data_IF_381089954344
#
_entry.id   IF_381089954344
#
_cell.length_a   1.000
_cell.length_b   1.000
_cell.length_c   1.000
_cell.angle_alpha   90.00
_cell.angle_beta   90.00
_cell.angle_gamma   90.00
#
_symmetry.space_group_name_H-M   'P 1'
#
loop_
_entity.id
_entity.type
_entity.pdbx_description
1 polymer ?
#
# COMPACT_ATOMS: atom_id res chain seq x y z
N UNK A 1 39.40 -31.43 -44.55
CA UNK A 1 39.05 -32.56 -43.25
C UNK A 1 38.29 -32.33 -42.46
N UNK A 2 36.64 -33.01 -43.05
CA UNK A 2 35.28 -32.43 -42.52
C UNK A 2 34.28 -33.10 -41.13
N UNK A 3 34.21 -32.65 -40.54
CA UNK A 3 32.59 -32.66 -39.92
C UNK A 3 32.18 -31.40 -39.48
N UNK A 4 31.28 -30.63 -39.84
CA UNK A 4 30.04 -30.19 -39.54
C UNK A 4 29.52 -30.95 -38.39
N UNK A 5 28.85 -29.95 -36.81
CA UNK A 5 27.71 -30.80 -36.39
C UNK A 5 26.77 -30.47 -36.21
N UNK A 6 25.49 -31.00 -36.98
CA UNK A 6 24.36 -30.53 -37.23
C UNK A 6 23.23 -30.64 -35.47
N UNK A 7 22.50 -29.71 -36.08
CA UNK A 7 21.70 -29.63 -35.10
C UNK A 7 20.08 -31.17 -35.66
N UNK A 8 20.05 -31.72 -34.40
CA UNK A 8 18.49 -32.39 -34.81
C UNK A 8 17.46 -31.30 -34.46
N UNK A 9 16.29 -31.35 -35.24
CA UNK A 9 14.58 -30.94 -35.51
C UNK A 9 14.20 -32.47 -34.92
N UNK A 10 13.02 -32.22 -34.07
CA UNK A 10 11.63 -33.07 -34.77
C UNK A 10 10.57 -33.08 -34.19
N UNK A 11 9.67 -32.73 -35.34
CA UNK A 11 8.37 -31.87 -35.31
C UNK A 11 7.37 -33.45 -35.03
N UNK A 12 6.18 -32.59 -33.99
CA UNK A 12 5.14 -33.22 -33.65
C UNK A 12 4.65 -34.69 -34.78
N UNK A 13 3.35 -34.96 -33.29
CA UNK A 13 1.95 -35.75 -34.19
C UNK A 13 1.12 -35.39 -32.63
N UNK A 14 0.02 -34.68 -32.56
CA UNK A 14 -1.08 -35.57 -32.18
C UNK A 14 -1.68 -36.26 -32.96
N UNK A 15 -2.10 -37.42 -32.17
CA UNK A 15 -2.98 -38.43 -32.89
C UNK A 15 -4.33 -38.70 -31.83
N UNK A 16 -5.19 -38.17 -32.43
CA UNK A 16 -6.86 -37.91 -31.77
C UNK A 16 -7.53 -39.56 -32.25
N UNK A 17 -8.99 -40.15 -31.83
CA UNK A 17 -9.54 -40.86 -31.80
C UNK A 17 -9.79 -42.01 -32.29
N UNK A 18 -10.70 -42.80 -31.06
CA UNK A 18 -11.66 -43.56 -31.67
C UNK A 18 -12.92 -44.09 -30.31
N UNK A 19 -13.80 -43.74 -30.62
CA UNK A 19 -14.97 -43.99 -29.71
C UNK A 19 -15.96 -45.47 -30.18
N UNK A 20 -15.56 -46.25 -29.02
CA UNK A 20 -16.35 -47.38 -29.02
C UNK A 20 -17.68 -47.62 -28.48
N UNK A 21 -19.20 -47.67 -29.61
CA UNK A 21 -20.19 -47.69 -28.92
C UNK A 21 -20.43 -48.97 -28.51
N UNK A 22 -21.45 -49.33 -27.32
CA UNK A 22 -21.66 -50.79 -27.23
C UNK A 22 -22.93 -50.25 -26.28
N UNK A 23 -23.90 -50.51 -26.98
CA UNK A 23 -25.77 -50.92 -26.59
C UNK A 23 -25.32 -51.94 -25.49
N UNK A 24 -26.06 -51.80 -24.78
CA UNK A 24 -26.89 -53.26 -24.11
C UNK A 24 -28.50 -52.56 -23.20
N UNK A 25 -29.70 -53.16 -23.57
CA UNK A 25 -30.48 -52.60 -22.84
C UNK A 25 -30.57 -53.61 -21.77
N UNK A 26 -31.31 -52.88 -20.85
CA UNK A 26 -31.40 -53.28 -19.23
C UNK A 26 -32.60 -52.39 -18.37
N UNK A 27 -33.32 -52.35 -18.29
CA UNK A 27 -34.51 -51.45 -17.49
C UNK A 27 -34.30 -51.97 -16.27
N UNK A 28 -34.11 -50.43 -15.49
CA UNK A 28 -34.01 -50.25 -14.10
C UNK A 28 -34.96 -48.87 -14.06
N UNK A 29 -35.90 -48.84 -12.72
CA UNK A 29 -36.87 -47.98 -12.77
C UNK A 29 -35.86 -46.46 -12.18
N UNK A 30 -36.30 -45.37 -12.42
CA UNK A 30 -35.38 -43.91 -12.59
C UNK A 30 -36.22 -43.88 -11.16
N UNK A 31 -35.05 -43.55 -9.98
CA UNK A 31 -35.89 -43.44 -8.98
C UNK A 31 -35.17 -41.69 -8.87
N UNK A 32 -36.19 -40.53 -8.33
CA UNK A 32 -35.45 -39.33 -8.87
C UNK A 32 -34.57 -38.93 -7.81
N UNK A 33 -33.21 -38.67 -8.02
CA UNK A 33 -32.53 -38.57 -6.62
C UNK A 33 -32.81 -36.75 -6.40
N UNK A 34 -33.25 -36.81 -5.13
CA UNK A 34 -33.69 -35.65 -4.29
C UNK A 34 -31.92 -35.05 -4.04
N UNK A 35 -31.73 -34.15 -4.66
CA UNK A 35 -30.65 -33.59 -4.21
C UNK A 35 -30.73 -32.55 -2.92
N UNK A 36 -30.07 -33.51 -1.90
CA UNK A 36 -30.07 -33.00 -0.32
C UNK A 36 -29.30 -31.68 -0.38
N UNK A 37 -29.45 -30.68 0.65
CA UNK A 37 -28.77 -30.04 0.72
C UNK A 37 -26.78 -30.04 1.31
N UNK A 38 -26.26 -29.47 0.30
CA UNK A 38 -24.74 -29.14 0.08
C UNK A 38 -24.12 -28.63 1.46
N UNK A 39 -23.53 -29.39 2.17
CA UNK A 39 -22.87 -28.77 3.40
C UNK A 39 -22.42 -27.36 2.86
N UNK A 40 -22.76 -26.14 3.00
CA UNK A 40 -21.97 -25.37 2.46
C UNK A 40 -20.22 -25.27 2.69
N UNK A 41 -19.40 -25.08 2.11
CA UNK A 41 -17.88 -25.09 2.01
C UNK A 41 -17.62 -23.72 2.93
N UNK A 42 -16.82 -24.66 3.66
CA UNK A 42 -16.39 -23.54 4.65
C UNK A 42 -15.53 -22.48 3.87
N UNK A 43 -16.01 -21.10 4.23
CA UNK A 43 -15.41 -19.49 3.40
C UNK A 43 -14.33 -19.68 4.20
N UNK A 44 -13.01 -20.22 3.25
CA UNK A 44 -11.83 -19.74 4.18
C UNK A 44 -11.60 -18.15 4.84
N UNK A 45 -11.16 -18.47 6.31
CA UNK A 45 -11.16 -16.65 6.71
C UNK A 45 -10.33 -15.69 5.73
N UNK A 46 -11.14 -14.91 4.88
CA UNK A 46 -10.75 -13.78 4.24
C UNK A 46 -9.37 -13.03 5.17
N UNK A 47 -8.56 -12.26 4.90
CA UNK A 47 -7.66 -11.71 5.39
C UNK A 47 -8.44 -11.08 6.71
N UNK A 48 -7.72 -11.49 7.76
CA UNK A 48 -8.75 -11.42 8.80
C UNK A 48 -8.68 -9.64 9.16
N UNK A 49 -9.56 -9.48 9.68
CA UNK A 49 -10.42 -8.14 10.03
C UNK A 49 -9.32 -7.47 11.00
N UNK A 50 -8.02 -7.99 11.51
CA UNK A 50 -7.22 -7.70 12.50
C UNK A 50 -5.92 -7.02 11.69
N UNK A 51 -6.31 -7.49 9.82
CA UNK A 51 -5.02 -7.16 9.07
C UNK A 51 -4.93 -5.87 8.57
N UNK A 52 -6.76 -5.59 7.58
CA UNK A 52 -7.02 -5.06 7.12
C UNK A 52 -7.09 -3.43 6.81
N UNK A 53 -6.03 -3.04 8.05
CA UNK A 53 -5.62 -1.60 7.85
C UNK A 53 -3.86 -1.83 7.56
N UNK A 54 -3.00 -3.40 7.78
CA UNK A 54 -1.56 -3.54 7.00
C UNK A 54 -1.37 -2.65 6.16
N UNK A 55 -1.91 -2.49 4.89
CA UNK A 55 -1.56 -1.89 3.51
C UNK A 55 -1.58 -0.12 3.58
N UNK A 56 -2.31 -0.05 4.50
CA UNK A 56 -2.99 1.87 4.86
C UNK A 56 -1.65 2.46 5.79
N UNK A 57 -1.56 1.32 6.36
CA UNK A 57 -0.40 1.11 7.42
C UNK A 57 1.29 1.41 6.84
N UNK A 58 1.75 0.66 5.66
CA UNK A 58 2.32 0.16 4.73
C UNK A 58 2.79 1.69 4.21
N UNK A 59 1.80 1.88 3.51
CA UNK A 59 1.88 3.16 2.44
C UNK A 59 2.04 4.59 3.35
N UNK A 60 1.83 4.98 4.69
CA UNK A 60 2.00 5.89 6.09
C UNK A 60 3.94 5.59 6.08
N UNK A 61 4.47 4.19 5.99
CA UNK A 61 5.11 3.71 6.39
C UNK A 61 6.40 4.35 5.13
N UNK A 62 6.31 3.67 4.32
CA UNK A 62 6.82 4.16 2.92
C UNK A 62 6.72 5.99 2.68
N UNK A 63 5.91 6.42 2.21
CA UNK A 63 5.87 7.68 2.46
C UNK A 63 6.76 8.27 3.64
N UNK A 64 6.41 7.79 4.26
CA UNK A 64 7.64 8.47 5.87
C UNK A 64 8.90 8.56 5.53
N UNK A 65 9.42 6.99 5.32
CA UNK A 65 10.67 6.89 4.77
C UNK A 65 11.21 7.86 3.62
N UNK A 66 10.23 8.56 2.53
CA UNK A 66 10.96 9.10 1.64
C UNK A 66 11.04 10.59 2.51
N UNK A 67 11.22 10.91 3.90
CA UNK A 67 11.84 12.23 4.33
C UNK A 67 13.09 12.37 4.64
N UNK A 68 13.60 10.96 4.04
CA UNK A 68 15.35 10.90 4.79
C UNK A 68 16.05 11.55 2.78
N UNK A 69 15.34 10.97 2.38
CA UNK A 69 15.82 11.72 1.02
C UNK A 69 15.58 13.07 0.45
N UNK A 70 13.98 13.56 1.26
CA UNK A 70 14.09 14.88 1.22
C UNK A 70 14.51 15.56 1.76
N UNK A 71 15.21 14.84 3.01
CA UNK A 71 16.11 16.06 4.50
C UNK A 71 17.17 16.15 3.36
N UNK A 72 17.98 15.05 2.99
CA UNK A 72 19.22 15.11 2.27
C UNK A 72 19.50 15.85 1.51
N UNK A 73 18.48 16.00 0.43
CA UNK A 73 18.15 17.24 -0.83
C UNK A 73 18.40 18.21 -0.58
N UNK A 74 17.62 18.80 0.53
CA UNK A 74 17.37 20.36 1.05
C UNK A 74 18.08 20.35 2.02
N UNK A 75 18.95 19.81 2.77
CA UNK A 75 20.20 20.11 3.86
C UNK A 75 20.97 21.03 3.45
N UNK A 76 21.71 22.55 3.73
CA UNK A 76 22.39 22.92 3.03
C UNK A 76 22.22 23.64 1.87
N UNK A 77 20.66 24.08 1.43
CA UNK A 77 20.27 24.46 0.87
C UNK A 77 19.69 25.79 0.99
N UNK A 78 18.84 26.31 0.13
CA UNK A 78 18.06 27.05 0.02
C UNK A 78 16.27 26.66 0.05
N UNK A 79 16.28 25.65 -0.33
CA UNK A 79 15.09 24.83 -0.22
C UNK A 79 14.47 24.84 1.78
N UNK A 80 13.55 25.30 1.88
CA UNK A 80 13.15 25.38 3.43
C UNK A 80 12.39 23.77 3.83
N UNK A 81 11.90 23.64 4.96
CA UNK A 81 11.76 22.05 5.55
C UNK A 81 9.87 23.06 5.24
N UNK A 82 9.64 23.82 5.93
CA UNK A 82 8.35 24.28 5.57
C UNK A 82 8.25 25.09 4.39
N UNK A 83 6.69 24.76 3.02
CA UNK A 83 7.07 25.33 2.09
C UNK A 83 4.93 25.26 1.83
N UNK A 84 4.95 26.35 2.92
CA UNK A 84 3.20 26.46 2.94
C UNK A 84 2.69 26.97 1.41
N UNK A 85 3.22 26.85 0.95
CA UNK A 85 2.29 27.41 -1.11
C UNK A 85 2.77 25.78 -1.41
N UNK A 86 3.46 25.44 -1.13
CA UNK A 86 3.67 23.88 -1.75
C UNK A 86 3.18 23.16 -1.22
N UNK A 87 2.78 22.62 0.22
CA UNK A 87 2.10 22.38 0.91
C UNK A 87 0.74 22.21 0.54
N UNK A 88 0.06 23.44 0.03
CA UNK A 88 -1.03 23.62 0.44
C UNK A 88 -1.30 23.06 -1.37
N UNK A 89 -0.63 23.22 -2.41
CA UNK A 89 -0.84 22.48 -3.61
C UNK A 89 -1.06 21.06 -3.50
N UNK A 90 0.00 20.09 -2.32
CA UNK A 90 -0.60 18.94 -2.34
C UNK A 90 -1.54 18.74 -2.00
N UNK A 91 -2.21 19.42 -0.98
CA UNK A 91 -3.51 19.13 -0.53
C UNK A 91 -4.97 19.41 -1.25
N UNK A 92 -4.36 20.45 -1.71
CA UNK A 92 -5.45 20.69 -3.58
C UNK A 92 -5.57 19.50 -4.31
N UNK A 93 -4.26 19.03 -4.62
CA UNK A 93 -4.88 18.13 -5.67
C UNK A 93 -5.02 16.49 -4.83
N UNK A 94 -4.79 16.66 -3.48
CA UNK A 94 -5.53 15.16 -2.99
C UNK A 94 -6.78 15.43 -2.81
N UNK A 95 -7.11 16.55 -2.64
CA UNK A 95 -9.01 17.06 -2.32
C UNK A 95 -9.56 16.66 -3.83
N UNK A 96 -8.96 17.13 -4.84
CA UNK A 96 -9.49 17.01 -6.28
C UNK A 96 -9.61 15.42 -6.88
N UNK A 97 -8.57 14.68 -6.70
CA UNK A 97 -8.97 13.46 -6.57
C UNK A 97 -9.45 12.28 -5.65
N UNK A 98 -9.88 13.05 -4.51
CA UNK A 98 -10.54 12.44 -3.66
C UNK A 98 -11.79 12.05 -3.96
N UNK A 99 -12.28 13.52 -4.67
CA UNK A 99 -13.58 14.02 -5.07
C UNK A 99 -13.99 12.47 -6.31
N UNK A 100 -12.76 12.64 -7.23
CA UNK A 100 -12.93 11.72 -8.01
C UNK A 100 -12.97 10.17 -7.88
N UNK A 101 -13.22 9.49 -6.72
CA UNK A 101 -12.87 8.35 -6.15
C UNK A 101 -13.83 8.18 -5.10
N UNK A 102 -14.58 9.47 -4.71
CA UNK A 102 -16.00 9.49 -4.19
C UNK A 102 -15.40 9.46 -2.57
N UNK A 103 -14.32 9.57 -2.00
CA UNK A 103 -13.78 9.71 -0.95
C UNK A 103 -14.06 11.50 -0.30
N UNK A 104 -14.87 11.25 0.67
CA UNK A 104 -14.70 13.17 1.54
C UNK A 104 -13.35 13.72 0.82
N UNK A 105 -13.43 14.68 0.78
CA UNK A 105 -12.25 15.70 0.48
C UNK A 105 -11.41 15.98 1.76
N UNK A 106 -12.63 16.62 3.05
CA UNK A 106 -12.04 17.17 4.10
C UNK A 106 -11.54 16.11 4.75
N UNK A 107 -11.79 14.63 5.02
CA UNK A 107 -11.10 14.03 5.33
C UNK A 107 -9.73 13.14 4.90
N UNK A 108 -9.97 13.24 3.15
CA UNK A 108 -8.36 13.10 2.28
C UNK A 108 -7.50 14.73 2.95
N UNK A 109 -7.54 15.44 2.99
CA UNK A 109 -6.89 16.92 2.89
C UNK A 109 -6.59 16.72 4.69
N UNK A 110 -7.21 16.03 5.79
CA UNK A 110 -6.56 15.79 6.99
C UNK A 110 -5.58 14.54 7.20
N UNK A 111 -6.00 13.50 6.36
CA UNK A 111 -5.54 12.87 6.21
C UNK A 111 -3.57 12.84 5.87
N UNK A 112 -3.66 13.56 4.18
CA UNK A 112 -2.28 14.01 3.81
C UNK A 112 -1.94 15.02 4.63
N UNK A 113 -2.60 16.44 5.49
CA UNK A 113 -1.54 16.65 6.51
C UNK A 113 -0.77 16.40 7.35
N UNK A 114 -1.99 15.37 8.00
CA UNK A 114 -0.95 14.60 9.30
C UNK A 114 0.39 13.54 8.44
N UNK A 115 0.04 13.38 6.95
CA UNK A 115 1.60 12.67 6.53
C UNK A 115 2.77 14.26 6.42
N UNK A 116 2.64 15.22 5.75
CA UNK A 116 2.98 16.35 5.28
C UNK A 116 3.62 16.52 7.02
N UNK A 117 3.13 16.32 7.93
CA UNK A 117 3.57 17.02 9.55
C UNK A 117 4.81 15.82 9.82
N UNK A 118 4.14 14.57 9.39
CA UNK A 118 4.83 13.25 9.90
C UNK A 118 6.21 13.70 9.30
N UNK A 119 6.50 14.17 7.93
CA UNK A 119 7.57 14.24 7.22
C UNK A 119 8.54 15.33 7.81
N UNK A 120 7.87 16.44 7.94
CA UNK A 120 8.65 17.52 8.58
C UNK A 120 9.05 17.12 9.71
N UNK A 121 8.58 16.68 10.64
CA UNK A 121 9.15 16.26 11.90
C UNK A 121 10.08 15.35 11.64
N UNK A 122 10.06 14.49 10.67
CA UNK A 122 11.46 13.98 10.38
C UNK A 122 12.70 14.11 9.71
N UNK A 123 11.99 15.20 8.86
CA UNK A 123 13.41 15.77 8.33
C UNK A 123 14.28 17.13 9.33
N UNK A 124 13.33 17.70 10.04
CA UNK A 124 13.53 18.40 11.32
C UNK A 124 14.82 17.27 12.26
N UNK A 125 14.24 16.23 12.35
CA UNK A 125 15.22 15.68 13.41
C UNK A 125 16.25 14.72 13.06
N UNK A 126 16.21 14.81 11.68
CA UNK A 126 17.64 14.57 10.62
C UNK A 126 18.45 15.88 10.70
N UNK A 127 18.22 16.82 10.34
CA UNK A 127 18.94 18.25 10.63
C UNK A 127 19.40 17.90 11.56
N UNK A 128 19.06 18.13 13.51
CA UNK A 128 19.48 18.08 14.37
C UNK A 128 20.64 17.04 13.91
N UNK A 129 20.17 15.89 13.93
CA UNK A 129 21.65 14.85 14.23
C UNK A 129 22.01 15.37 13.28
N UNK A 130 22.00 16.14 11.65
CA UNK A 130 23.44 16.35 10.99
C UNK A 130 24.40 17.38 11.56
N UNK A 131 23.68 18.29 12.32
CA UNK A 131 24.60 19.28 13.00
C UNK A 131 25.23 18.76 14.23
N UNK A 132 24.84 18.14 15.04
CA UNK A 132 25.45 17.80 15.89
C UNK A 132 26.99 16.33 15.27
N UNK A 133 26.13 15.87 14.18
CA UNK A 133 26.94 14.69 14.06
C UNK A 133 27.41 15.19 12.47
N UNK A 134 27.98 15.97 11.75
CA UNK A 134 28.62 16.00 10.86
C UNK A 134 29.13 14.90 9.76
N UNK A 135 29.74 14.02 10.81
CA UNK A 135 30.06 12.86 9.30
C UNK A 135 28.67 11.93 9.08
N UNK A 136 27.99 12.11 9.88
CA UNK A 136 26.28 11.18 9.25
C UNK A 136 25.98 12.03 8.23
N UNK A 137 26.38 13.44 8.02
CA UNK A 137 25.38 13.93 6.67
C UNK A 137 25.55 12.79 5.14
N UNK A 138 24.55 13.08 4.84
CA UNK A 138 24.10 12.45 3.58
C UNK A 138 25.12 13.02 2.64
N UNK A 139 26.00 11.82 1.83
CA UNK A 139 27.30 12.52 0.28
C UNK A 139 26.57 13.06 -0.56
N UNK A 140 25.34 11.66 -0.63
CA UNK A 140 24.39 12.34 -2.03
C UNK A 140 22.77 13.01 -1.50
N UNK A 141 23.00 14.31 -2.87
CA UNK A 141 21.20 14.81 -2.62
C UNK A 141 20.50 14.52 -3.68
N UNK A 142 19.70 13.17 -3.73
CA UNK A 142 18.39 13.08 -4.78
C UNK A 142 17.82 14.54 -5.20
N UNK A 143 17.04 14.15 -6.49
CA UNK A 143 17.05 15.00 -7.56
C UNK A 143 15.00 14.91 -6.36
N UNK A 144 15.06 16.37 -6.09
CA UNK A 144 13.19 16.50 -6.15
C UNK A 144 12.71 16.30 -6.90
N UNK A 145 12.35 16.77 -7.99
CA UNK A 145 11.65 16.63 -8.78
C UNK A 145 11.59 15.33 -10.16
N UNK A 146 13.17 15.03 -10.10
CA UNK A 146 12.78 13.51 -10.65
C UNK A 146 13.08 12.31 -10.16
N UNK A 147 13.29 12.52 -8.68
CA UNK A 147 13.39 11.03 -7.91
C UNK A 147 12.46 11.00 -6.73
N UNK A 148 12.59 11.71 -6.07
CA UNK A 148 11.29 12.30 -5.24
C UNK A 148 9.84 12.46 -5.34
N UNK A 149 9.89 13.39 -6.14
CA UNK A 149 8.19 13.46 -6.72
C UNK A 149 7.78 12.63 -7.05
N UNK A 150 8.24 11.88 -7.90
CA UNK A 150 7.84 10.90 -8.60
C UNK A 150 7.27 9.62 -8.08
N UNK A 151 7.89 9.35 -7.00
CA UNK A 151 7.85 8.19 -5.93
C UNK A 151 6.77 8.59 -5.01
N UNK A 152 6.63 9.90 -4.49
CA UNK A 152 5.94 10.53 -4.19
C UNK A 152 4.20 10.74 -4.69
N UNK A 153 4.05 10.89 -5.79
CA UNK A 153 2.72 10.87 -6.71
C UNK A 153 2.56 9.39 -7.20
N UNK A 154 3.30 8.33 -7.07
CA UNK A 154 2.52 6.80 -7.06
C UNK A 154 2.22 6.42 -5.83
N UNK A 155 2.87 6.71 -4.61
CA UNK A 155 2.62 6.54 -3.01
C UNK A 155 1.17 6.93 -2.99
N UNK A 156 1.15 8.29 -3.19
CA UNK A 156 -0.38 9.08 -3.25
C UNK A 156 -1.48 8.13 -3.83
N UNK A 157 -1.26 7.59 -5.13
CA UNK A 157 -2.99 7.23 -5.67
C UNK A 157 -2.72 6.04 -5.04
N UNK A 158 -1.74 5.09 -4.68
CA UNK A 158 -1.55 3.84 -3.65
C UNK A 158 -2.58 3.81 -2.81
N UNK A 159 -2.39 5.69 -1.97
CA UNK A 159 -3.04 5.68 -0.58
C UNK A 159 -4.14 6.37 -0.93
N UNK A 160 -4.47 7.17 -1.77
CA UNK A 160 -5.99 7.27 -2.49
C UNK A 160 -6.95 5.88 -3.03
N UNK A 161 -6.42 5.07 -3.20
CA UNK A 161 -6.89 3.62 -3.47
C UNK A 161 -7.46 2.74 -2.39
N UNK A 162 -5.92 3.12 -1.63
CA UNK A 162 -6.12 1.83 0.08
C UNK A 162 -7.66 2.83 0.99
N UNK A 163 -7.47 4.19 0.99
CA UNK A 163 -8.46 4.86 1.46
C UNK A 163 -10.04 4.39 1.05
N UNK A 164 -10.34 4.25 -0.03
CA UNK A 164 -11.30 3.72 -0.66
C UNK A 164 -11.38 2.25 0.06
N UNK A 165 -10.66 1.19 -0.10
CA UNK A 165 -10.76 0.11 0.09
C UNK A 165 -10.58 -0.24 1.58
N UNK A 166 -10.52 0.62 2.07
CA UNK A 166 -10.56 0.47 3.49
C UNK A 166 -11.74 1.31 4.27
N UNK A 167 -12.65 2.09 3.76
CA UNK A 167 -13.54 3.15 4.43
C UNK A 167 -14.29 2.24 5.28
N UNK A 168 -14.83 1.24 4.59
CA UNK A 168 -15.95 0.27 5.91
C UNK A 168 -15.17 -0.08 7.03
N UNK A 169 -13.75 -0.60 7.43
CA UNK A 169 -13.17 -0.74 8.90
C UNK A 169 -12.40 0.63 9.37
N UNK A 170 -12.48 1.50 8.67
CA UNK A 170 -11.91 2.97 9.14
C UNK A 170 -12.92 3.77 10.03
N UNK A 171 -14.66 3.26 9.22
CA UNK A 171 -14.94 3.88 9.96
C UNK A 171 -15.96 3.28 11.34
N UNK A 172 -15.04 2.01 11.25
CA UNK A 172 -15.51 1.35 12.67
C UNK A 172 -15.16 1.57 14.10
N UNK A 173 -15.55 1.37 15.38
CA UNK A 173 -15.16 1.99 16.60
C UNK A 173 -13.59 1.30 16.84
N UNK A 174 -13.39 -0.11 16.11
CA UNK A 174 -12.52 -0.53 15.92
C UNK A 174 -10.86 -0.32 15.46
N UNK A 175 -11.13 1.01 14.46
CA UNK A 175 -10.25 1.41 13.49
C UNK A 175 -8.81 1.85 14.45
N UNK A 176 -8.98 2.69 15.06
CA UNK A 176 -7.71 3.26 15.98
C UNK A 176 -7.16 2.10 16.22
N UNK A 177 -7.14 1.32 17.71
CA UNK A 177 -6.69 0.18 17.82
C UNK A 177 -6.02 -0.90 16.66
N UNK A 178 -6.85 -1.10 16.12
CA UNK A 178 -6.24 -1.89 14.97
C UNK A 178 -5.07 -0.68 13.85
N UNK A 179 -5.42 0.43 13.62
CA UNK A 179 -4.63 0.93 12.72
C UNK A 179 -2.93 1.26 13.90
N UNK A 180 -2.94 1.32 14.86
CA UNK A 180 -1.98 1.53 15.42
C UNK A 180 -1.33 0.05 15.57
N UNK A 181 -1.94 -1.07 15.76
CA UNK A 181 -1.24 -2.14 15.96
C UNK A 181 -0.45 -2.89 14.62
N UNK A 182 -1.55 -2.06 13.88
CA UNK A 182 -1.04 -2.30 12.33
C UNK A 182 0.38 -1.40 12.25
N UNK A 183 0.63 -0.46 12.19
CA UNK A 183 1.80 0.97 12.12
C UNK A 183 2.54 0.05 13.05
N UNK A 184 2.50 -0.27 14.22
CA UNK A 184 3.53 -1.15 15.13
C UNK A 184 4.21 -2.27 14.32
N UNK A 185 3.28 -3.14 13.80
CA UNK A 185 3.88 -3.89 13.22
C UNK A 185 4.63 -3.84 12.01
N UNK A 186 4.31 -2.59 11.22
CA UNK A 186 4.61 -2.07 10.17
C UNK A 186 6.32 -1.61 10.50
N UNK A 187 6.31 -1.06 11.20
CA UNK A 187 7.36 -0.14 12.09
C UNK A 187 8.37 -1.05 12.82
N UNK A 188 8.09 -2.36 12.83
CA UNK A 188 9.25 -3.16 13.53
C UNK A 188 10.15 -4.16 12.14
N UNK A 189 8.60 -4.21 11.27
CA UNK A 189 9.51 -5.28 10.05
C UNK A 189 10.18 -4.49 9.51
N UNK A 190 9.89 -2.96 9.06
CA UNK A 190 10.77 -2.09 8.75
C UNK A 190 11.69 -1.63 9.33
N UNK A 191 12.01 -1.73 10.68
CA UNK A 191 12.86 -1.62 11.85
C UNK A 191 13.22 -0.19 11.77
N UNK A 192 12.39 0.84 12.49
CA UNK A 192 12.43 2.06 12.15
C UNK A 192 12.78 2.37 13.28
N UNK A 193 13.87 3.50 13.64
CA UNK A 193 14.33 4.29 14.42
C UNK A 193 13.08 4.87 15.51
N UNK A 194 13.84 6.07 16.71
CA UNK A 194 12.79 6.68 17.29
C UNK A 194 12.62 7.46 16.58
N UNK A 195 13.27 7.99 15.72
CA UNK A 195 13.02 9.48 15.02
C UNK A 195 11.59 9.07 13.72
N UNK A 196 11.99 8.27 13.39
CA UNK A 196 10.53 7.28 12.41
C UNK A 196 9.30 6.91 12.98
N UNK A 197 9.82 6.15 14.18
CA UNK A 197 8.30 5.59 15.18
C UNK A 197 7.73 6.93 15.55
N UNK A 198 8.55 8.08 16.10
CA UNK A 198 7.26 9.44 16.41
C UNK A 198 6.56 9.93 14.74
N UNK A 199 7.53 9.95 13.63
CA UNK A 199 6.89 10.44 12.32
C UNK A 199 5.34 9.46 11.92
N UNK A 200 5.85 8.07 12.32
CA UNK A 200 4.47 7.31 12.17
C UNK A 200 3.52 7.00 13.29
N UNK A 201 3.83 7.76 14.19
CA UNK A 201 2.72 7.88 15.37
C UNK A 201 2.01 9.28 14.57
N UNK A 202 2.17 10.59 13.77
CA UNK A 202 2.20 11.57 13.50
C UNK A 202 1.60 11.12 12.69
N UNK A 203 1.65 10.00 11.69
CA UNK A 203 0.97 10.16 10.27
C UNK A 203 -0.52 9.52 10.67
N UNK A 204 -0.69 9.02 11.57
CA UNK A 204 -1.80 8.13 12.04
C UNK A 204 -3.38 9.09 12.01
N UNK A 205 -3.26 9.96 13.18
CA UNK A 205 -4.22 10.53 13.73
C UNK A 205 -5.73 10.77 13.26
N UNK A 206 -5.98 11.07 11.95
CA UNK A 206 -7.08 11.48 10.93
C UNK A 206 -7.27 9.99 10.10
N UNK A 207 -6.45 8.90 10.21
CA UNK A 207 -6.95 7.88 9.23
C UNK A 207 -7.77 7.24 10.11
N UNK A 208 -8.98 7.40 11.02
CA UNK A 208 -9.62 7.07 11.39
C UNK A 208 -10.99 8.27 11.29
N UNK A 209 -11.87 7.46 10.87
CA UNK A 209 -12.99 8.75 11.10
C UNK A 209 -13.56 8.55 12.77
N UNK A 210 -13.72 9.89 13.20
CA UNK A 210 -14.16 10.45 14.44
C UNK A 210 -15.77 9.80 13.73
N UNK A 211 -16.10 9.13 14.46
CA UNK A 211 -17.51 9.01 14.74
C UNK A 211 -18.00 10.03 15.35
N UNK A 212 -18.60 10.81 14.84
CA UNK A 212 -19.41 11.95 15.11
C UNK A 212 -20.71 11.03 15.15
N UNK A 213 -21.39 11.02 16.60
CA UNK A 213 -22.77 10.95 16.77
C UNK A 213 -23.49 11.72 16.01
N UNK A 214 -24.84 11.02 15.23
CA UNK A 214 -25.58 11.98 14.73
C UNK A 214 -26.42 12.28 15.09
#
# INVERSE_FOLDING_TARGET
MERTRSVPTRRTRSVAVASCAALLLSGAAAMPAVAGPQPAEPVAPGPSAARALTPLAGLFAERLLIADKVAAAKYGTDRPVDDPAREQRILDDAAARAAGLGLDPATVVAVFGDQIEANKLVQRGLYTRWDAHPERRPTRRPDLDKEIRPALDRITTQLLNTLVATEGVRSSPSCGPRLYGAAAWTAYGDGLDVLHLKGMERALPSACARGLPT
#
